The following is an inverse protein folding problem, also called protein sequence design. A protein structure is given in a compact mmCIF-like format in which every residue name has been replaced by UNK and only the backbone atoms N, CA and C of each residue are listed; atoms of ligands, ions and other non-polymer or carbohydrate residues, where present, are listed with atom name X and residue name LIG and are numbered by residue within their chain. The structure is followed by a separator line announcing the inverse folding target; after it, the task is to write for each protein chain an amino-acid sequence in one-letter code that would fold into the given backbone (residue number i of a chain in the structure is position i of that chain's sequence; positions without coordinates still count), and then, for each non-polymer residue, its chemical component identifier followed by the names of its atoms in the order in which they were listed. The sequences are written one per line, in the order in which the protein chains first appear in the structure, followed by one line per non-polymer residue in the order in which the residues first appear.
data_IF_510093932494
#
_entry.id   IF_510093932494
#
_cell.length_a   1.000
_cell.length_b   1.000
_cell.length_c   1.000
_cell.angle_alpha   90.00
_cell.angle_beta   90.00
_cell.angle_gamma   90.00
#
_symmetry.space_group_name_H-M   'P 1'
#
loop_
_entity.id
_entity.type
_entity.pdbx_description
1 polymer ?
#
# COMPACT_ATOMS: atom_id res chain seq x y z
N UNK A 1 2.11 -31.24 -30.26
CA UNK A 1 2.65 -30.97 -28.36
C UNK A 1 1.82 -30.42 -27.65
N UNK A 2 1.66 -31.28 -26.36
CA UNK A 2 0.80 -30.59 -25.75
C UNK A 2 0.72 -29.46 -25.13
N UNK A 3 0.00 -28.36 -25.05
CA UNK A 3 0.24 -27.19 -24.36
C UNK A 3 0.46 -27.42 -23.14
N UNK A 4 1.76 -27.09 -22.45
CA UNK A 4 1.77 -27.04 -21.52
C UNK A 4 0.80 -25.95 -20.26
N UNK A 5 0.19 -26.25 -19.29
CA UNK A 5 -0.96 -25.63 -19.00
C UNK A 5 -0.33 -24.41 -18.13
N UNK A 6 -1.22 -23.40 -18.21
CA UNK A 6 -0.79 -21.73 -17.89
C UNK A 6 -1.03 -22.09 -16.37
N UNK A 7 -1.54 -22.87 -15.26
CA UNK A 7 -1.29 -23.22 -14.14
C UNK A 7 0.17 -23.80 -13.58
N UNK A 8 0.71 -24.34 -14.62
CA UNK A 8 2.51 -25.19 -14.26
C UNK A 8 3.48 -24.00 -14.27
N UNK A 9 2.95 -22.41 -14.30
CA UNK A 9 3.60 -21.54 -14.54
C UNK A 9 4.29 -20.86 -13.19
N UNK A 10 5.51 -21.01 -12.82
CA UNK A 10 5.97 -20.00 -11.22
C UNK A 10 5.33 -18.68 -11.89
N UNK A 11 5.47 -17.93 -12.56
CA UNK A 11 4.99 -16.71 -13.05
C UNK A 11 3.33 -16.26 -12.61
N UNK A 12 3.15 -17.53 -13.07
CA UNK A 12 0.83 -17.33 -12.57
C UNK A 12 0.95 -17.55 -10.63
N UNK A 13 1.69 -18.58 -9.99
CA UNK A 13 1.61 -18.46 -9.12
C UNK A 13 1.99 -17.36 -8.06
N UNK A 14 3.60 -16.35 -8.36
CA UNK A 14 4.20 -15.71 -7.66
C UNK A 14 2.94 -14.25 -7.69
N UNK A 15 2.40 -14.30 -8.97
CA UNK A 15 1.14 -13.28 -8.65
C UNK A 15 0.39 -13.25 -7.83
N UNK A 16 -0.37 -14.44 -7.71
CA UNK A 16 -1.61 -14.95 -6.74
C UNK A 16 -1.08 -14.48 -5.40
N UNK A 17 -0.15 -15.23 -4.96
CA UNK A 17 0.92 -14.86 -4.01
C UNK A 17 0.98 -13.55 -3.25
N UNK A 18 1.55 -12.97 -4.11
CA UNK A 18 1.50 -11.59 -4.04
C UNK A 18 0.19 -10.80 -3.56
N UNK A 19 -0.70 -10.62 -4.45
CA UNK A 19 -1.76 -10.46 -4.53
C UNK A 19 -2.49 -10.26 -3.17
N UNK A 20 -2.61 -11.86 -2.97
CA UNK A 20 -3.25 -12.28 -1.79
C UNK A 20 -2.24 -11.86 -0.35
N UNK A 21 -0.85 -11.38 -0.46
CA UNK A 21 -0.15 -11.22 0.55
C UNK A 21 -0.80 -9.33 0.61
N UNK A 22 -0.95 -8.58 -0.62
CA UNK A 22 -1.34 -7.43 -0.16
C UNK A 22 -2.87 -7.17 -0.15
N UNK A 23 -3.62 -7.79 -0.79
CA UNK A 23 -4.88 -8.18 0.15
C UNK A 23 -5.05 -8.34 1.96
N UNK A 24 -4.06 -9.60 2.22
CA UNK A 24 -4.17 -9.73 3.83
C UNK A 24 -3.64 -9.05 4.58
N UNK A 25 -2.27 -7.86 3.74
CA UNK A 25 -1.70 -6.57 4.59
C UNK A 25 -2.76 -5.37 4.67
N UNK A 26 -3.87 -5.18 3.86
CA UNK A 26 -4.96 -4.23 3.45
C UNK A 26 -5.91 -4.51 4.34
N UNK A 27 -6.14 -5.90 4.55
CA UNK A 27 -7.43 -6.13 5.85
C UNK A 27 -6.76 -6.21 7.04
N UNK A 28 -5.50 -6.26 6.99
CA UNK A 28 -4.78 -6.97 8.76
C UNK A 28 -5.03 -4.81 9.10
N UNK A 29 -4.08 -4.16 8.04
CA UNK A 29 -4.16 -2.82 8.47
C UNK A 29 -5.07 -2.13 9.09
N UNK A 30 -6.69 -2.31 8.99
CA UNK A 30 -8.03 -2.07 9.02
C UNK A 30 -8.09 -2.63 10.70
N UNK A 31 -7.58 -3.84 11.41
CA UNK A 31 -7.39 -4.37 12.53
C UNK A 31 -5.89 -3.86 13.45
N UNK A 32 -5.21 -3.96 12.74
CA UNK A 32 -3.85 -3.36 13.54
C UNK A 32 -2.93 -2.27 12.92
N UNK A 33 -2.67 -1.38 13.68
CA UNK A 33 -1.55 -0.18 14.19
C UNK A 33 0.07 -0.90 13.78
N UNK A 34 0.80 -0.78 12.61
CA UNK A 34 1.63 -1.40 12.84
C UNK A 34 2.65 -0.10 12.49
N UNK A 35 3.49 -0.48 13.33
CA UNK A 35 4.85 0.83 13.08
C UNK A 35 6.35 0.10 13.20
N UNK A 36 6.92 0.38 12.19
CA UNK A 36 8.48 -0.06 11.71
C UNK A 36 9.05 1.39 11.57
N UNK A 37 10.19 1.34 12.80
CA UNK A 37 11.69 2.20 12.87
C UNK A 37 12.52 1.72 12.35
N UNK A 38 13.26 2.13 11.78
CA UNK A 38 14.78 1.69 11.60
C UNK A 38 15.37 3.23 10.54
N UNK A 39 16.76 3.16 11.76
CA UNK A 39 17.65 4.88 11.56
C UNK A 39 16.48 6.28 11.16
N UNK A 40 16.68 6.50 9.76
CA UNK A 40 15.72 7.78 9.67
C UNK A 40 14.54 7.26 9.00
N UNK A 41 14.12 6.49 9.11
CA UNK A 41 12.89 5.92 8.34
C UNK A 41 11.41 5.27 9.28
N UNK A 42 10.46 5.82 8.92
CA UNK A 42 9.27 4.89 9.71
C UNK A 42 8.41 5.34 9.16
N UNK A 43 7.77 3.90 9.00
CA UNK A 43 7.04 2.72 8.21
C UNK A 43 5.55 2.52 9.64
N UNK A 44 4.56 3.24 8.69
CA UNK A 44 3.23 3.73 9.90
C UNK A 44 2.59 2.67 8.68
N UNK A 45 1.43 1.58 8.98
CA UNK A 45 0.56 0.89 8.50
C UNK A 45 -0.73 0.87 8.97
N UNK A 46 -1.69 1.80 8.41
CA UNK A 46 -2.82 1.67 9.38
C UNK A 46 -3.71 2.28 8.69
N UNK A 47 -5.28 1.71 8.58
CA UNK A 47 -6.33 2.06 8.26
C UNK A 47 -6.16 2.23 6.38
N UNK A 48 -5.95 1.35 5.85
CA UNK A 48 -5.69 1.27 4.23
C UNK A 48 -4.65 1.69 3.82
N UNK A 49 -3.42 2.18 4.70
CA UNK A 49 -2.63 3.03 4.12
C UNK A 49 -0.94 2.50 4.97
N UNK A 50 -0.42 2.65 4.01
CA UNK A 50 1.52 2.34 4.22
C UNK A 50 1.63 3.87 4.12
N UNK A 51 2.23 4.65 4.93
CA UNK A 51 3.01 5.95 5.36
C UNK A 51 4.24 5.59 6.01
N UNK A 52 5.12 6.64 4.68
CA UNK A 52 6.77 6.10 4.93
C UNK A 52 7.19 7.83 5.51
N UNK A 53 7.68 7.89 6.23
CA UNK A 53 7.85 9.22 7.32
C UNK A 53 9.44 9.22 7.29
N UNK A 54 10.08 10.05 7.03
CA UNK A 54 11.73 10.17 7.13
C UNK A 54 12.25 11.04 7.82
N UNK A 55 12.86 11.00 9.42
CA UNK A 55 13.38 11.92 10.19
C UNK A 55 14.28 12.29 9.95
N UNK A 56 14.66 13.79 10.28
CA UNK A 56 15.74 14.44 10.79
C UNK A 56 17.11 13.40 10.80
N UNK A 57 18.08 13.80 10.60
CA UNK A 57 19.21 13.30 10.76
C UNK A 57 19.58 13.72 12.65
N UNK A 58 18.97 13.93 13.65
CA UNK A 58 18.95 14.10 15.00
C UNK A 58 19.46 12.53 15.38
N UNK A 59 19.30 11.91 15.41
CA UNK A 59 20.10 10.22 15.45
C UNK A 59 19.42 8.80 15.22
N UNK A 60 20.05 8.03 15.25
CA UNK A 60 20.22 6.53 14.10
C UNK A 60 18.93 6.33 15.60
N UNK A 61 17.66 5.87 14.98
CA UNK A 61 16.96 5.14 16.03
C UNK A 61 17.32 3.66 15.42
N UNK A 62 17.45 2.47 16.81
CA UNK A 62 17.61 0.78 16.72
C UNK A 62 16.24 0.48 15.76
N UNK A 63 16.40 -0.67 15.03
CA UNK A 63 15.53 -1.20 14.50
C UNK A 63 13.78 -1.62 15.71
N UNK A 64 12.93 -0.87 15.48
CA UNK A 64 12.20 -1.48 16.17
C UNK A 64 11.02 -1.74 15.49
N UNK A 65 10.19 -2.34 15.87
CA UNK A 65 8.72 -2.72 15.81
C UNK A 65 7.70 -2.76 16.96
N UNK A 66 6.75 -2.06 16.65
CA UNK A 66 5.16 -1.84 17.29
C UNK A 66 4.10 -2.16 16.62
N UNK A 67 3.24 -3.29 16.93
CA UNK A 67 2.43 -3.23 16.59
C UNK A 67 1.01 -3.14 18.21
N UNK A 68 -0.05 -2.04 17.62
CA UNK A 68 -1.01 -2.07 18.73
C UNK A 68 -2.53 -2.35 17.77
N UNK A 69 -3.56 -2.50 18.92
CA UNK A 69 -4.59 -2.42 17.98
C UNK A 69 -4.98 -0.76 18.50
N UNK A 70 -5.82 -0.61 17.10
CA UNK A 70 -6.79 0.90 16.85
C UNK A 70 -7.50 1.30 18.15
N UNK A 71 -6.96 2.32 18.36
CA UNK A 71 -7.28 3.06 19.85
C UNK A 71 -8.87 2.91 20.14
N UNK A 72 -9.70 3.36 19.11
CA UNK A 72 -11.44 2.80 18.92
C UNK A 72 -11.53 2.61 17.19
N UNK A 73 -11.40 1.47 16.75
CA UNK A 73 -11.84 1.68 15.65
C UNK A 73 -13.51 1.20 15.48
N UNK A 74 -14.65 1.95 16.40
CA UNK A 74 -16.00 1.45 15.78
C UNK A 74 -15.75 0.66 14.02
N UNK A 75 -16.47 -0.54 14.32
CA UNK A 75 -16.33 -0.95 12.56
C UNK A 75 -17.04 0.18 11.51
N UNK A 76 -16.01 0.97 11.21
CA UNK A 76 -16.65 2.27 10.18
C UNK A 76 -16.37 1.44 8.75
N UNK A 77 -17.65 2.01 7.84
CA UNK A 77 -17.52 1.26 6.44
C UNK A 77 -16.25 1.28 5.64
N UNK A 78 -15.66 0.26 4.87
CA UNK A 78 -14.81 0.48 3.99
C UNK A 78 -14.63 1.40 3.45
N UNK A 79 -13.56 2.15 3.45
CA UNK A 79 -13.30 3.23 3.11
C UNK A 79 -12.18 2.88 2.07
N UNK A 80 -12.23 3.81 0.72
CA UNK A 80 -11.19 3.65 -0.41
C UNK A 80 -10.42 4.80 0.19
N UNK A 81 -9.49 4.27 0.59
CA UNK A 81 -7.93 5.09 1.15
C UNK A 81 -7.74 6.03 -0.11
N UNK A 82 -7.91 7.45 0.04
CA UNK A 82 -6.76 8.47 -1.15
C UNK A 82 -5.82 8.62 -0.85
N UNK A 83 -4.74 9.03 -1.77
CA UNK A 83 -3.30 9.09 -1.34
C UNK A 83 -3.36 10.78 -1.02
N UNK A 84 -2.18 10.70 -0.02
CA UNK A 84 -2.25 12.00 0.58
C UNK A 84 -1.23 12.21 0.64
N UNK A 85 -0.41 13.72 0.75
CA UNK A 85 0.72 14.12 1.01
C UNK A 85 0.90 14.88 2.70
N UNK A 86 1.74 14.63 4.15
CA UNK A 86 1.20 16.00 4.71
C UNK A 86 3.07 16.11 5.30
N UNK A 87 3.16 17.64 5.57
CA UNK A 87 4.13 18.28 6.04
C UNK A 87 4.53 18.30 6.93
N UNK A 88 4.96 18.52 8.17
CA UNK A 88 5.13 18.91 9.44
C UNK A 88 5.81 20.47 9.44
N UNK A 89 5.45 21.17 9.98
CA UNK A 89 5.24 22.95 10.02
C UNK A 89 4.64 23.44 9.13
N UNK A 90 3.36 23.04 8.18
CA UNK A 90 2.97 23.58 7.42
C UNK A 90 1.53 24.41 8.85
N UNK A 91 1.18 25.25 8.98
CA UNK A 91 0.72 26.00 10.05
C UNK A 91 -0.92 25.00 9.37
N UNK A 92 -1.29 24.43 10.28
CA UNK A 92 -2.57 24.02 10.35
C UNK A 92 -3.78 24.45 9.45
N UNK A 93 -4.28 24.12 9.34
CA UNK A 93 -5.39 24.11 8.60
C UNK A 93 -6.40 25.28 9.42
N UNK A 94 -6.46 26.55 9.67
CA UNK A 94 -6.79 27.21 10.79
C UNK A 94 -8.71 27.08 10.93
N UNK A 95 -9.24 25.31 9.86
CA UNK A 95 -10.70 25.58 9.99
C UNK A 95 -10.56 24.91 11.30
N UNK A 96 -10.58 25.19 12.62
CA UNK A 96 -11.29 24.29 13.64
C UNK A 96 -12.60 24.37 13.29
N UNK A 97 -13.05 23.47 12.47
CA UNK A 97 -14.32 22.79 12.07
C UNK A 97 -14.05 21.73 13.40
N UNK A 98 -14.67 22.33 14.67
CA UNK A 98 -15.20 21.42 14.99
C UNK A 98 -16.37 20.32 14.81
N UNK A 99 -15.83 18.96 14.98
CA UNK A 99 -15.74 17.62 13.89
C UNK A 99 -16.82 17.13 14.47
N UNK A 100 -18.26 17.78 13.59
CA UNK A 100 -19.72 17.13 13.56
C UNK A 100 -19.57 15.53 13.19
N UNK A 101 -19.54 14.58 13.78
CA UNK A 101 -19.51 13.26 13.41
C UNK A 101 -18.91 12.92 11.97
N UNK A 102 -18.00 13.67 11.08
CA UNK A 102 -17.93 13.50 9.98
C UNK A 102 -16.57 13.55 9.09
N UNK A 103 -15.48 13.37 10.24
CA UNK A 103 -14.02 13.30 9.66
C UNK A 103 -13.95 12.13 9.20
N UNK A 104 -13.46 12.50 7.84
CA UNK A 104 -13.00 11.85 6.34
C UNK A 104 -11.34 11.01 7.49
N UNK A 105 -11.39 9.85 7.84
CA UNK A 105 -10.45 8.85 8.13
C UNK A 105 -9.19 9.62 7.77
N UNK A 106 -8.75 10.55 6.10
CA UNK A 106 -7.46 10.78 6.54
C UNK A 106 -7.31 12.11 7.11
N UNK A 107 -8.22 12.65 7.17
CA UNK A 107 -7.91 14.32 8.07
C UNK A 107 -7.17 14.15 9.34
N UNK A 108 -7.76 12.58 10.25
CA UNK A 108 -7.18 11.95 11.36
C UNK A 108 -5.98 11.61 10.76
N UNK A 109 -6.07 10.67 10.46
CA UNK A 109 -4.17 10.25 10.16
C UNK A 109 -3.38 11.52 9.50
N UNK A 110 -3.50 12.24 8.89
CA UNK A 110 -2.84 12.99 8.72
C UNK A 110 -2.56 14.34 9.87
N UNK A 111 -3.46 14.49 10.77
CA UNK A 111 -3.51 14.96 11.63
C UNK A 111 -2.55 14.44 12.80
N UNK A 112 -2.85 13.51 12.89
CA UNK A 112 -1.70 12.38 14.02
C UNK A 112 -0.66 12.78 13.51
N UNK A 113 -0.43 12.08 11.55
CA UNK A 113 0.72 12.01 11.59
C UNK A 113 1.98 13.66 11.56
N UNK A 114 0.83 14.49 11.87
CA UNK A 114 1.50 15.99 11.82
C UNK A 114 1.89 16.40 13.31
N UNK A 115 0.95 15.92 13.80
CA UNK A 115 1.20 16.29 15.62
C UNK A 115 2.26 15.22 15.91
N UNK A 116 2.34 14.12 15.66
CA UNK A 116 3.43 13.15 16.21
C UNK A 116 5.13 13.79 15.68
N UNK A 117 5.07 14.47 14.79
CA UNK A 117 6.36 14.99 13.93
C UNK A 117 6.67 16.02 14.43
N UNK A 118 8.35 15.93 14.49
CA UNK A 118 8.65 17.66 14.64
C UNK A 118 8.81 18.25 13.52
N UNK A 119 9.08 19.52 13.35
CA UNK A 119 9.07 20.66 12.24
C UNK A 119 10.20 19.99 11.06
N UNK A 120 9.97 19.38 9.62
CA UNK A 120 10.33 19.74 8.65
C UNK A 120 10.44 18.18 8.47
N UNK A 121 9.32 17.18 9.08
CA UNK A 121 9.38 16.16 8.55
C UNK A 121 8.36 15.67 7.55
N UNK A 122 8.34 14.97 6.46
CA UNK A 122 7.69 14.66 5.44
C UNK A 122 7.07 13.45 5.59
N UNK A 123 5.52 13.42 5.63
CA UNK A 123 4.84 12.02 5.52
C UNK A 123 4.05 11.72 3.80
N UNK A 124 4.43 10.21 3.42
CA UNK A 124 3.74 10.24 2.00
C UNK A 124 2.85 9.28 2.60
N UNK A 125 1.60 9.29 2.51
CA UNK A 125 0.45 8.35 2.80
C UNK A 125 -0.27 7.32 1.30
N UNK A 126 0.67 6.24 1.07
CA UNK A 126 -0.09 5.22 0.37
C UNK A 126 -1.19 4.30 -0.25
N UNK A 127 -2.40 4.31 -0.44
CA UNK A 127 -3.29 3.42 0.08
C UNK A 127 -3.07 2.08 -0.36
N UNK A 128 -3.45 0.85 -0.03
CA UNK A 128 -3.02 -0.16 -0.06
C UNK A 128 -3.73 -1.04 -1.82
N UNK A 129 -4.57 -0.05 -2.18
CA UNK A 129 -5.54 -0.32 -3.31
C UNK A 129 -4.39 -0.25 -4.49
N UNK A 130 -3.26 0.78 -4.12
CA UNK A 130 -2.41 1.96 -5.51
C UNK A 130 -1.38 0.96 -5.28
N UNK A 131 -0.83 -0.04 -4.38
CA UNK A 131 -0.04 -0.97 -4.12
C UNK A 131 -0.49 -2.42 -4.90
N UNK A 132 -1.53 -2.63 -4.95
CA UNK A 132 -2.51 -3.58 -5.41
C UNK A 132 -2.17 -3.09 -6.96
N UNK A 133 -2.54 -2.52 -7.64
CA UNK A 133 -1.99 -1.92 -9.11
C UNK A 133 -1.23 -1.86 -9.52
N UNK A 134 -0.12 -1.43 -8.69
CA UNK A 134 1.38 -1.32 -9.36
C UNK A 134 2.10 -2.74 -9.58
N UNK A 135 1.66 -3.52 -8.67
CA UNK A 135 2.07 -5.18 -8.51
C UNK A 135 1.19 -5.91 -9.68
N UNK A 136 -0.03 -5.59 -9.94
CA UNK A 136 -1.32 -6.27 -10.33
C UNK A 136 -0.76 -6.11 -12.05
N UNK A 137 -0.34 -4.61 -12.48
CA UNK A 137 -0.41 -4.16 -13.88
C UNK A 137 0.64 -4.82 -14.71
N UNK A 138 1.96 -4.99 -14.12
CA UNK A 138 3.07 -5.33 -14.31
C UNK A 138 2.65 -7.10 -15.02
N UNK A 139 2.40 -7.35 -13.86
CA UNK A 139 1.77 -9.08 -13.74
C UNK A 139 0.88 -9.21 -14.92
N UNK A 140 0.04 -8.32 -15.05
CA UNK A 140 -1.03 -8.46 -16.33
C UNK A 140 -0.41 -8.31 -17.54
N UNK A 141 0.06 -7.61 -17.82
CA UNK A 141 0.91 -7.42 -18.99
C UNK A 141 1.95 -8.48 -19.16
N UNK A 142 2.71 -9.26 -18.57
CA UNK A 142 3.52 -9.93 -18.71
C UNK A 142 2.51 -11.49 -19.00
N UNK A 143 1.83 -11.74 -18.40
CA UNK A 143 0.84 -12.43 -18.49
C UNK A 143 -0.05 -12.77 -20.10
N UNK A 144 -0.22 -11.38 -20.80
CA UNK A 144 -0.50 -11.20 -22.13
C UNK A 144 0.42 -11.11 -23.03
N UNK A 145 1.42 -10.99 -22.78
CA UNK A 145 2.62 -10.85 -23.55
C UNK A 145 3.33 -12.32 -23.63
N UNK A 146 2.87 -13.15 -23.19
CA UNK A 146 3.05 -14.56 -23.21
C UNK A 146 2.30 -15.07 -23.65
N UNK A 147 1.17 -14.72 -23.63
CA UNK A 147 -0.16 -15.69 -23.86
C UNK A 147 -0.05 -15.18 -25.70
N UNK A 148 0.02 -13.93 -25.60
CA UNK A 148 0.27 -13.36 -27.52
C UNK A 148 1.72 -14.39 -28.42
N UNK A 149 2.49 -14.71 -27.19
CA UNK A 149 3.99 -15.39 -28.06
C UNK A 149 3.49 -16.56 -28.04
N UNK A 150 2.36 -17.01 -27.81
CA UNK A 150 1.83 -18.73 -27.52
C UNK A 150 0.96 -19.21 -29.01
N UNK A 151 0.20 -17.72 -29.11
CA UNK A 151 -0.63 -17.58 -30.36
C UNK A 151 0.18 -17.60 -31.62
N UNK A 152 1.01 -16.56 -31.26
CA UNK A 152 1.49 -16.13 -32.96
C UNK A 152 2.61 -17.58 -33.30
N UNK A 153 3.15 -18.43 -31.94
CA UNK A 153 3.77 -19.78 -32.29
C UNK A 153 2.59 -20.72 -32.53
N UNK A 154 1.78 -20.35 -32.56
CA UNK A 154 0.45 -21.32 -32.74
C UNK A 154 0.35 -20.93 -34.80
N UNK A 155 0.21 -20.38 -34.71
CA UNK A 155 -0.27 -19.70 -36.03
C UNK A 155 0.78 -19.39 -37.74
N UNK A 156 2.06 -19.80 -36.59
CA UNK A 156 3.08 -20.18 -38.02
C UNK A 156 3.25 -21.46 -38.25
N UNK A 157 2.90 -22.55 -36.92
CA UNK A 157 2.50 -24.08 -37.40
C UNK A 157 1.74 -24.19 -38.24
N UNK A 158 0.42 -23.28 -38.42
CA UNK A 158 -0.27 -23.44 -39.73
C UNK A 158 -0.89 -23.34 -40.74
N UNK A 159 0.31 -22.19 -41.04
CA UNK A 159 0.93 -21.36 -42.55
C UNK A 159 1.85 -22.52 -43.15
N UNK A 160 2.21 -23.56 -42.47
CA UNK A 160 3.37 -24.54 -43.21
C UNK A 160 2.20 -25.45 -43.62
N UNK A 161 1.34 -25.91 -43.25
CA UNK A 161 0.20 -27.06 -44.05
C UNK A 161 -0.67 -26.43 -44.92
#
# INVERSE_FOLDING_TARGET
MNPKPLHRSITFWSGIFVMGFITWAWWDSGKFQSTLTWQRFKVLHLEGYLGITISPPTKAQPFEFHRKAPLASDARAFHLARPAFARSGNPRPKTRETFPDGLTTTQVISLWGCKASPPGWSIIFIPHWLILLLADLPWLGFLTLRAMRHVRARRSILSET
#
